data_IF_378594920354
#
_entry.id   IF_378594920354
#
_cell.length_a   1.000
_cell.length_b   1.000
_cell.length_c   1.000
_cell.angle_alpha   90.00
_cell.angle_beta   90.00
_cell.angle_gamma   90.00
#
_symmetry.space_group_name_H-M   'P 1'
#
loop_
_entity.id
_entity.type
_entity.pdbx_description
1 polymer ?
#
# COMPACT_ATOMS: atom_id res chain seq x y z
N UNK A 1 -3.45 -5.48 -34.94
CA UNK A 1 -4.39 -6.52 -35.59
C UNK A 1 -5.89 -6.07 -34.77
N UNK A 2 -5.73 -6.15 -33.46
CA UNK A 2 -7.11 -5.90 -33.19
C UNK A 2 -7.65 -4.65 -33.01
N UNK A 3 -7.07 -3.28 -32.50
CA UNK A 3 -7.46 -2.08 -33.29
C UNK A 3 -7.96 -1.52 -34.17
N UNK A 4 -7.72 -2.24 -35.27
CA UNK A 4 -7.90 -1.94 -36.93
C UNK A 4 -9.24 -2.57 -36.94
N UNK A 5 -9.63 -4.10 -35.87
CA UNK A 5 -10.65 -4.71 -36.40
C UNK A 5 -12.01 -3.92 -35.88
N UNK A 6 -11.58 -3.54 -34.34
CA UNK A 6 -12.89 -2.77 -33.73
C UNK A 6 -13.21 -1.42 -34.20
N UNK A 7 -12.27 -1.12 -35.08
CA UNK A 7 -12.55 0.48 -36.11
C UNK A 7 -13.49 -0.23 -36.92
N UNK A 8 -13.25 -1.17 -37.73
CA UNK A 8 -13.84 -1.77 -39.12
C UNK A 8 -15.12 -2.39 -38.64
N UNK A 9 -15.43 -2.86 -36.97
CA UNK A 9 -16.98 -3.21 -36.17
C UNK A 9 -17.70 -1.95 -35.82
N UNK A 10 -17.00 -0.91 -35.90
CA UNK A 10 -17.71 0.40 -34.60
C UNK A 10 -17.28 0.93 -33.29
N UNK A 11 -16.45 0.21 -33.32
CA UNK A 11 -16.27 -0.06 -31.85
C UNK A 11 -15.39 1.72 -31.84
N UNK A 12 -15.94 2.15 -30.61
CA UNK A 12 -15.14 3.78 -30.12
C UNK A 12 -13.95 2.76 -29.41
N UNK A 13 -14.12 2.07 -28.50
CA UNK A 13 -12.64 1.16 -27.49
C UNK A 13 -11.77 0.80 -28.58
N UNK A 14 -10.30 1.33 -27.97
CA UNK A 14 -9.02 0.93 -28.37
C UNK A 14 -8.34 0.42 -27.47
N UNK A 15 -7.67 -1.01 -27.67
CA UNK A 15 -7.07 -1.42 -26.71
C UNK A 15 -5.30 -1.04 -26.69
N UNK A 16 -5.12 -0.76 -25.81
CA UNK A 16 -3.57 -0.11 -25.38
C UNK A 16 -2.92 -1.09 -24.60
N UNK A 17 -1.83 -1.60 -25.33
CA UNK A 17 -0.70 -2.11 -25.06
C UNK A 17 0.45 -2.52 -23.99
N UNK A 18 -0.10 -1.06 -23.82
CA UNK A 18 1.00 -0.14 -22.82
C UNK A 18 0.71 -0.63 -21.29
N UNK A 19 1.87 -0.81 -20.76
CA UNK A 19 1.27 -1.07 -19.12
C UNK A 19 0.73 0.60 -18.36
N UNK A 20 0.06 0.27 -17.59
CA UNK A 20 -0.48 1.29 -16.68
C UNK A 20 0.50 2.00 -16.06
N UNK A 21 1.83 1.94 -16.02
CA UNK A 21 2.99 2.66 -15.29
C UNK A 21 2.83 3.41 -16.82
N UNK A 22 3.45 3.13 -17.99
CA UNK A 22 3.80 3.62 -19.40
C UNK A 22 2.60 4.63 -20.10
N UNK A 23 1.21 4.53 -19.45
CA UNK A 23 0.16 5.43 -19.60
C UNK A 23 0.38 6.43 -18.75
N UNK A 24 1.41 6.91 -17.16
CA UNK A 24 0.89 7.75 -16.53
C UNK A 24 -0.03 7.51 -15.99
N UNK A 25 -1.04 5.82 -15.90
CA UNK A 25 -1.96 5.64 -14.99
C UNK A 25 -1.39 5.65 -13.29
N UNK A 26 -1.34 6.21 -12.28
CA UNK A 26 -2.06 5.61 -11.12
C UNK A 26 -2.43 4.59 -10.77
N UNK A 27 -3.42 3.91 -11.24
CA UNK A 27 -4.06 2.79 -11.02
C UNK A 27 -3.47 1.71 -11.19
N UNK A 28 -3.72 0.52 -10.06
CA UNK A 28 -2.59 -0.45 -10.07
C UNK A 28 -3.41 -1.77 -10.75
N UNK A 29 -2.63 -2.16 -11.82
CA UNK A 29 -2.73 -3.22 -12.66
C UNK A 29 -3.38 -4.41 -11.72
N UNK A 30 -4.72 -5.17 -11.82
CA UNK A 30 -5.29 -6.35 -11.14
C UNK A 30 -4.06 -7.58 -11.80
N UNK A 31 -3.65 -8.66 -10.82
CA UNK A 31 -3.29 -9.86 -11.04
C UNK A 31 -4.27 -10.67 -11.24
N UNK A 32 -3.17 -11.35 -12.38
CA UNK A 32 -4.01 -12.63 -13.16
C UNK A 32 -4.58 -13.59 -12.47
N UNK A 33 -6.16 -14.26 -12.10
CA UNK A 33 -6.58 -14.90 -11.24
C UNK A 33 -6.03 -16.32 -11.37
N UNK A 34 -5.94 -16.65 -12.80
CA UNK A 34 -5.78 -18.00 -13.15
C UNK A 34 -7.16 -18.77 -13.28
N UNK A 35 -6.93 -20.15 -13.83
CA UNK A 35 -8.33 -21.03 -13.69
C UNK A 35 -9.01 -21.68 -12.53
N UNK A 36 -7.89 -21.80 -11.63
CA UNK A 36 -8.07 -22.40 -10.42
C UNK A 36 -8.99 -21.54 -9.20
N UNK A 37 -8.12 -20.27 -9.15
CA UNK A 37 -8.63 -19.00 -8.60
C UNK A 37 -10.48 -18.89 -9.06
N UNK A 38 -10.61 -18.54 -10.24
CA UNK A 38 -11.75 -18.72 -10.29
C UNK A 38 -12.66 -19.88 -10.72
N UNK A 39 -12.29 -21.00 -10.84
CA UNK A 39 -12.99 -21.94 -10.45
C UNK A 39 -13.34 -21.82 -8.75
N UNK A 40 -12.62 -21.73 -7.67
CA UNK A 40 -12.92 -21.87 -6.57
C UNK A 40 -13.90 -20.92 -6.15
N UNK A 41 -13.73 -19.32 -6.79
CA UNK A 41 -15.11 -18.58 -6.73
C UNK A 41 -16.16 -19.20 -7.25
N UNK A 42 -15.86 -19.81 -7.89
CA UNK A 42 -17.42 -19.99 -8.48
C UNK A 42 -18.36 -21.24 -7.72
N UNK A 43 -17.52 -21.71 -7.03
CA UNK A 43 -18.10 -22.88 -5.92
C UNK A 43 -17.75 -21.53 -4.43
N UNK A 44 -17.70 -20.84 -4.31
CA UNK A 44 -18.34 -19.91 -3.21
C UNK A 44 -17.42 -19.81 -1.86
N UNK A 45 -15.50 -20.39 -2.56
CA UNK A 45 -14.78 -20.54 -2.10
C UNK A 45 -13.70 -19.09 -2.12
N UNK A 46 -13.31 -18.34 -1.29
CA UNK A 46 -12.44 -17.23 -1.23
C UNK A 46 -11.42 -17.26 -1.71
N UNK A 47 -11.18 -16.76 -2.56
CA UNK A 47 -9.71 -16.88 -2.82
C UNK A 47 -9.01 -15.69 -2.78
N UNK A 48 -7.21 -15.99 -2.51
CA UNK A 48 -7.20 -14.69 -2.12
C UNK A 48 -6.24 -13.25 -3.64
N UNK A 49 -6.16 -14.18 -4.61
CA UNK A 49 -6.46 -13.35 -5.51
C UNK A 49 -7.24 -12.75 -6.40
N UNK A 50 -8.29 -13.13 -5.97
CA UNK A 50 -9.70 -12.76 -6.66
C UNK A 50 -10.03 -11.84 -5.41
N UNK A 51 -9.83 -11.99 -4.26
CA UNK A 51 -9.91 -10.93 -2.75
C UNK A 51 -8.75 -9.59 -2.91
N UNK A 52 -7.70 -9.93 -3.14
CA UNK A 52 -6.65 -8.86 -4.04
C UNK A 52 -7.12 -7.53 -5.28
N UNK A 53 -8.02 -8.85 -6.17
CA UNK A 53 -8.51 -8.12 -7.40
C UNK A 53 -9.54 -7.20 -7.29
N UNK A 54 -10.57 -7.67 -6.36
CA UNK A 54 -11.45 -6.84 -5.96
C UNK A 54 -10.91 -5.65 -4.80
N UNK A 55 -9.87 -5.88 -3.84
CA UNK A 55 -9.36 -4.78 -3.15
C UNK A 55 -8.84 -3.75 -4.27
N UNK A 56 -8.39 -4.06 -5.06
CA UNK A 56 -7.26 -3.31 -6.87
C UNK A 56 -8.13 -2.48 -7.63
N UNK A 57 -9.52 -3.31 -7.56
CA UNK A 57 -10.16 -2.12 -8.41
C UNK A 57 -11.05 -1.46 -7.42
N UNK A 58 -11.27 -1.87 -6.05
CA UNK A 58 -12.15 -0.31 -5.19
C UNK A 58 -11.39 0.66 -5.27
N UNK A 59 -9.66 0.65 -4.88
CA UNK A 59 -8.78 1.16 -4.51
C UNK A 59 -8.62 2.22 -6.38
N UNK A 60 -8.66 1.63 -7.03
CA UNK A 60 -8.72 2.63 -8.26
C UNK A 60 -10.16 3.53 -8.60
N UNK A 61 -11.38 2.56 -8.47
CA UNK A 61 -12.43 3.48 -8.43
C UNK A 61 -12.04 4.65 -7.12
N UNK A 62 -11.70 4.84 -6.19
CA UNK A 62 -11.75 5.32 -5.53
C UNK A 62 -10.93 6.42 -5.56
N UNK A 63 -9.62 6.06 -6.26
CA UNK A 63 -8.74 7.31 -6.98
C UNK A 63 -8.89 7.66 -7.71
N UNK A 64 -9.90 7.37 -9.03
CA UNK A 64 -10.49 7.70 -9.98
C UNK A 64 -11.65 8.90 -9.51
N UNK A 65 -12.63 8.79 -8.69
CA UNK A 65 -13.21 9.69 -7.83
C UNK A 65 -12.64 10.52 -7.20
N UNK A 66 -12.04 10.79 -6.55
CA UNK A 66 -11.06 11.62 -5.98
C UNK A 66 -10.15 12.71 -6.69
N UNK A 67 -9.75 12.53 -7.63
CA UNK A 67 -9.45 13.03 -8.46
C UNK A 67 -10.35 13.77 -9.84
N UNK A 68 -11.41 13.24 -9.89
CA UNK A 68 -12.56 13.83 -10.37
C UNK A 68 -13.25 14.68 -9.32
N UNK A 69 -13.19 14.42 -8.66
CA UNK A 69 -13.67 15.85 -7.77
C UNK A 69 -12.46 16.79 -7.35
N UNK A 70 -11.48 16.38 -6.80
CA UNK A 70 -10.24 17.46 -7.05
C UNK A 70 -9.94 18.45 -8.57
N UNK A 71 -10.61 17.93 -9.35
CA UNK A 71 -10.49 18.74 -10.81
C UNK A 71 -11.82 19.38 -10.76
N UNK A 72 -12.93 18.86 -10.34
CA UNK A 72 -14.39 19.73 -10.61
C UNK A 72 -14.25 20.90 -9.43
N UNK A 73 -13.39 20.47 -8.27
CA UNK A 73 -13.94 21.12 -7.15
C UNK A 73 -12.44 22.75 -7.73
N UNK A 74 -11.08 22.66 -8.44
CA UNK A 74 -10.80 23.77 -8.60
C UNK A 74 -11.32 24.49 -9.66
N UNK A 75 -12.05 23.58 -10.93
CA UNK A 75 -12.86 24.57 -11.89
C UNK A 75 -14.41 25.23 -10.86
N UNK A 76 -14.61 25.13 -9.97
CA UNK A 76 -15.78 25.20 -9.67
C UNK A 76 -16.25 26.49 -8.43
N UNK A 77 -14.79 26.79 -8.13
CA UNK A 77 -14.68 28.06 -6.93
C UNK A 77 -15.67 29.39 -7.65
N UNK A 78 -16.87 29.60 -7.20
CA UNK A 78 -16.99 30.71 -7.45
C UNK A 78 -17.29 31.68 -5.87
N UNK A 79 -17.03 32.77 -6.05
CA UNK A 79 -17.08 33.70 -5.55
C UNK A 79 -17.80 33.97 -4.20
N UNK A 80 -18.34 33.35 -3.84
CA UNK A 80 -19.74 33.47 -2.47
C UNK A 80 -18.86 32.60 -1.35
N UNK A 81 -18.98 33.00 -0.08
CA UNK A 81 -18.56 31.84 0.80
C UNK A 81 -19.05 31.10 1.51
N UNK A 82 -20.35 30.62 1.16
CA UNK A 82 -20.85 29.02 1.41
C UNK A 82 -20.23 28.17 0.46
N UNK A 83 -20.19 28.42 -1.08
CA UNK A 83 -19.25 27.16 -1.84
C UNK A 83 -18.18 27.26 -1.65
N UNK A 84 -17.18 28.27 -1.02
CA UNK A 84 -15.79 28.41 -0.92
C UNK A 84 -15.60 26.91 0.58
N UNK A 85 -16.37 27.46 1.05
CA UNK A 85 -16.46 26.63 2.47
C UNK A 85 -16.77 25.48 2.42
N UNK A 86 -17.94 25.14 1.36
CA UNK A 86 -18.09 23.71 0.99
C UNK A 86 -17.07 23.06 0.24
N UNK A 87 -15.86 23.71 -0.66
CA UNK A 87 -15.06 23.33 -2.00
C UNK A 87 -13.94 23.02 -0.81
N UNK A 88 -13.54 23.91 0.23
CA UNK A 88 -12.47 23.27 1.04
C UNK A 88 -12.86 22.44 1.78
N UNK A 89 -14.06 21.83 2.58
CA UNK A 89 -14.30 20.60 3.50
C UNK A 89 -14.77 19.23 2.27
N UNK A 90 -15.12 19.87 1.17
CA UNK A 90 -15.39 18.44 0.31
C UNK A 90 -13.37 17.95 -0.09
N UNK A 91 -12.96 19.21 -0.27
CA UNK A 91 -11.21 19.17 -0.19
C UNK A 91 -10.55 18.49 0.81
N UNK A 92 -10.83 18.52 2.14
CA UNK A 92 -10.63 18.03 3.26
C UNK A 92 -11.14 16.89 3.66
N UNK A 93 -11.90 16.61 3.29
CA UNK A 93 -12.33 14.88 3.51
C UNK A 93 -11.84 13.97 2.28
N UNK A 94 -11.18 14.75 1.24
CA UNK A 94 -10.40 14.21 -0.37
C UNK A 94 -9.19 13.70 0.51
N UNK A 95 -8.28 14.69 1.42
CA UNK A 95 -7.57 14.76 1.86
C UNK A 95 -7.81 13.82 3.27
N UNK A 96 -8.65 13.10 3.95
CA UNK A 96 -8.76 12.25 4.79
C UNK A 96 -8.54 11.08 4.38
N UNK A 97 -9.20 10.64 2.92
CA UNK A 97 -9.29 9.22 2.42
C UNK A 97 -7.28 9.23 1.76
N UNK A 98 -7.16 10.32 1.17
CA UNK A 98 -5.93 9.82 0.48
C UNK A 98 -4.78 9.61 2.34
N UNK A 99 -4.96 10.11 3.22
CA UNK A 99 -4.54 9.89 4.41
C UNK A 99 -4.47 8.56 5.01
N UNK A 100 -5.73 8.05 4.60
CA UNK A 100 -6.37 6.70 5.38
C UNK A 100 -5.69 5.60 4.10
N UNK A 101 -5.90 5.98 3.11
CA UNK A 101 -5.37 4.94 2.23
C UNK A 101 -3.85 4.98 2.07
N UNK A 102 -3.09 6.18 2.42
CA UNK A 102 -1.36 5.99 2.89
C UNK A 102 -1.32 5.25 3.90
N UNK A 103 -2.05 5.81 5.02
CA UNK A 103 -1.57 4.65 5.93
C UNK A 103 -2.00 3.54 6.10
N UNK A 104 -3.07 2.90 5.48
CA UNK A 104 -3.34 1.72 5.16
C UNK A 104 -2.01 0.73 4.04
N UNK A 105 -1.77 1.23 3.01
CA UNK A 105 -0.14 0.78 2.58
C UNK A 105 1.16 0.87 3.19
N UNK A 106 0.66 1.95 4.25
CA UNK A 106 2.11 2.20 4.93
C UNK A 106 2.28 0.65 5.83
N UNK A 107 1.33 0.36 6.60
CA UNK A 107 0.53 -0.48 7.79
C UNK A 107 1.33 -1.95 6.34
N UNK A 108 0.33 -2.41 5.07
CA UNK A 108 1.15 -3.53 4.83
C UNK A 108 2.63 -3.20 4.79
N UNK A 109 3.34 -2.59 4.03
CA UNK A 109 4.54 -2.34 4.30
C UNK A 109 5.28 -2.76 5.74
N UNK A 110 4.79 -2.18 6.54
CA UNK A 110 5.72 -2.48 7.56
C UNK A 110 5.32 -4.00 8.32
N UNK A 111 4.10 -5.27 7.53
CA UNK A 111 4.34 -6.73 7.84
C UNK A 111 5.11 -7.32 7.13
N UNK A 112 5.14 -6.89 5.72
CA UNK A 112 5.59 -7.35 4.79
C UNK A 112 7.61 -7.18 5.10
N UNK A 113 7.56 -6.35 5.47
CA UNK A 113 9.30 -5.66 6.10
C UNK A 113 9.34 -6.79 7.36
N UNK A 114 8.77 -6.78 8.18
CA UNK A 114 8.84 -7.55 9.59
C UNK A 114 8.90 -9.36 9.23
N UNK A 115 8.17 -9.53 8.23
CA UNK A 115 8.53 -11.02 7.65
C UNK A 115 9.28 -11.26 6.97
N UNK A 116 9.87 -10.35 6.18
CA UNK A 116 11.01 -10.56 5.13
C UNK A 116 12.25 -10.75 5.83
N UNK A 117 12.37 -9.58 7.25
CA UNK A 117 13.12 -9.59 8.41
C UNK A 117 13.97 -11.00 8.72
N UNK A 118 12.21 -11.90 9.02
CA UNK A 118 12.60 -12.52 9.63
C UNK A 118 13.13 -13.76 8.85
N UNK A 119 12.76 -13.89 7.68
CA UNK A 119 12.94 -14.80 6.34
C UNK A 119 14.13 -14.47 5.55
N UNK A 120 14.44 -13.32 5.19
CA UNK A 120 15.68 -13.53 4.56
C UNK A 120 17.39 -14.36 5.33
N UNK A 121 17.54 -14.06 6.65
CA UNK A 121 18.06 -14.78 6.99
C UNK A 121 18.26 -16.41 6.95
N UNK A 122 16.90 -16.81 6.67
CA UNK A 122 16.57 -18.02 6.68
C UNK A 122 17.08 -18.97 5.20
N UNK A 123 16.60 -17.77 4.20
CA UNK A 123 16.68 -17.78 2.69
C UNK A 123 18.44 -17.67 2.93
N UNK A 124 19.04 -17.23 3.42
CA UNK A 124 20.36 -17.03 3.25
C UNK A 124 21.63 -18.76 3.96
N UNK A 125 21.09 -19.02 4.80
CA UNK A 125 20.70 -20.23 5.53
C UNK A 125 20.82 -21.26 4.42
N UNK A 126 19.55 -21.49 4.12
CA UNK A 126 18.78 -22.38 3.01
C UNK A 126 19.70 -22.40 1.65
N UNK A 127 19.72 -21.31 0.74
CA UNK A 127 21.40 -21.19 -0.04
C UNK A 127 22.32 -21.67 0.35
N UNK A 128 22.71 -21.40 1.36
CA UNK A 128 24.53 -22.15 1.83
C UNK A 128 24.02 -23.57 1.76
N UNK A 129 23.23 -24.52 2.61
CA UNK A 129 22.95 -25.47 2.77
C UNK A 129 22.70 -25.99 0.95
N UNK A 130 22.01 -25.59 0.71
CA UNK A 130 22.08 -26.23 -0.78
C UNK A 130 22.56 -26.45 -1.55
N UNK A 131 23.94 -24.79 -1.64
CA UNK A 131 24.92 -24.76 -2.35
C UNK A 131 26.03 -26.39 -1.81
N UNK A 132 26.11 -26.40 -0.42
CA UNK A 132 26.80 -27.38 0.37
C UNK A 132 26.58 -29.14 -0.29
N UNK A 133 25.03 -29.35 -0.39
CA UNK A 133 24.41 -30.45 -0.70
C UNK A 133 24.96 -30.70 -2.13
N UNK A 134 24.77 -29.81 -3.17
CA UNK A 134 24.96 -29.91 -4.27
C UNK A 134 26.81 -30.43 -5.20
N UNK A 135 27.48 -29.23 -4.23
CA UNK A 135 28.79 -29.32 -3.99
C UNK A 135 29.30 -30.69 -3.89
N UNK A 136 29.21 -31.05 -2.41
CA UNK A 136 29.19 -32.53 -2.20
C UNK A 136 28.36 -33.53 -2.66
N UNK A 137 27.20 -33.72 -3.35
CA UNK A 137 26.92 -34.61 -4.40
C UNK A 137 27.83 -34.40 -5.64
N UNK A 138 28.59 -34.04 -6.18
CA UNK A 138 29.06 -34.12 -7.21
C UNK A 138 30.65 -34.13 -7.06
N UNK A 139 31.21 -34.00 -5.71
CA UNK A 139 31.97 -35.10 -5.14
C UNK A 139 32.01 -35.99 -5.10
N UNK A 140 31.35 -36.61 -4.74
CA UNK A 140 30.59 -38.02 -4.39
C UNK A 140 30.46 -38.49 -5.23
N UNK A 141 29.92 -38.24 -6.53
CA UNK A 141 29.97 -38.49 -7.82
C UNK A 141 30.93 -38.91 -8.53
N UNK A 142 31.87 -37.59 -8.54
CA UNK A 142 33.32 -38.02 -9.23
C UNK A 142 34.13 -38.96 -8.30
N UNK A 143 33.98 -39.27 -7.06
CA UNK A 143 34.78 -40.56 -6.46
C UNK A 143 34.27 -41.61 -6.97
N UNK A 144 32.71 -41.58 -6.78
CA UNK A 144 31.75 -42.88 -7.61
C UNK A 144 32.64 -43.34 -8.93
N UNK A 145 32.91 -42.46 -9.95
CA UNK A 145 33.61 -42.44 -11.28
C UNK A 145 34.75 -43.43 -11.37
N UNK A 146 35.64 -42.26 -9.94
CA UNK A 146 37.40 -43.10 -9.83
C UNK A 146 37.20 -44.42 -9.93
N UNK A 147 36.38 -44.58 -8.39
CA UNK A 147 36.37 -45.98 -8.00
C UNK A 147 35.49 -46.93 -8.82
N UNK A 148 34.64 -46.39 -9.67
CA UNK A 148 34.44 -47.46 -11.04
C UNK A 148 35.35 -47.42 -12.19
N UNK A 149 36.19 -46.86 -12.35
CA UNK A 149 37.55 -46.53 -13.37
C UNK A 149 38.44 -47.64 -12.99
N UNK A 150 38.53 -47.91 -11.38
CA UNK A 150 40.09 -48.61 -10.95
C UNK A 150 39.91 -49.71 -11.34
N UNK A 151 41.00 -50.54 -11.80
CA UNK A 151 41.07 -52.09 -11.77
C UNK A 151 40.99 -52.79 -10.48
N UNK A 152 40.31 -53.56 -10.20
CA UNK A 152 40.51 -54.70 -9.24
C UNK A 152 41.50 -54.85 -8.21
N UNK A 153 42.98 -55.16 -8.93
CA UNK A 153 44.02 -55.04 -8.31
C UNK A 153 44.37 -53.98 -7.27
N UNK A 154 43.77 -52.64 -7.68
CA UNK A 154 43.81 -51.42 -6.30
C UNK A 154 43.41 -51.39 -5.40
N UNK A 155 43.29 -52.67 -4.21
CA UNK A 155 42.32 -52.85 -2.80
C UNK A 155 42.77 -51.62 -2.17
N UNK A 156 43.63 -51.09 -1.92
CA UNK A 156 43.53 -49.88 -0.93
C UNK A 156 43.01 -48.81 -1.07
N UNK A 157 43.29 -48.20 -2.82
CA UNK A 157 42.80 -47.31 -3.76
C UNK A 157 40.97 -47.23 -3.43
N UNK A 158 40.66 -48.64 -3.34
CA UNK A 158 39.40 -48.74 -3.37
C UNK A 158 38.58 -49.02 -2.03
N UNK A 159 39.60 -49.07 -0.84
CA UNK A 159 39.06 -48.79 0.60
C UNK A 159 39.52 -47.57 1.14
N UNK A 160 40.26 -47.12 0.34
CA UNK A 160 40.11 -45.19 0.84
C UNK A 160 39.49 -44.35 -0.06
N UNK A 161 39.05 -44.62 -1.19
CA UNK A 161 37.48 -44.09 -2.09
C UNK A 161 36.50 -44.33 -1.71
N UNK A 162 36.23 -46.01 -1.01
CA UNK A 162 35.19 -46.22 -0.10
C UNK A 162 34.63 -45.44 1.43
N UNK A 163 35.88 -45.50 1.85
CA UNK A 163 35.76 -45.04 3.09
C UNK A 163 35.54 -43.33 3.23
N UNK A 164 35.81 -42.59 2.29
CA UNK A 164 35.69 -41.46 1.74
C UNK A 164 34.28 -41.23 1.47
N UNK A 165 33.37 -42.04 0.29
CA UNK A 165 32.61 -41.92 0.09
C UNK A 165 31.10 -42.35 1.17
N UNK A 166 31.78 -42.87 1.99
CA UNK A 166 30.91 -43.23 3.10
C UNK A 166 30.73 -42.05 4.19
N UNK A 167 31.54 -41.25 4.22
CA UNK A 167 32.01 -40.19 5.36
C UNK A 167 31.05 -39.15 4.48
N UNK A 168 31.11 -39.04 2.82
CA UNK A 168 30.59 -38.24 2.15
C UNK A 168 29.03 -38.16 2.35
N UNK A 169 28.83 -39.59 2.28
CA UNK A 169 27.67 -39.71 2.34
C UNK A 169 26.61 -39.28 3.99
N UNK A 170 27.35 -39.71 4.75
CA UNK A 170 26.90 -39.47 6.24
C UNK A 170 26.77 -38.02 6.01
N UNK A 171 27.99 -37.33 5.66
CA UNK A 171 27.71 -36.05 5.77
C UNK A 171 26.45 -34.98 4.63
N UNK A 172 26.36 -35.31 3.76
CA UNK A 172 24.86 -35.49 2.94
C UNK A 172 23.56 -35.73 3.28
N UNK A 173 23.39 -36.26 4.28
CA UNK A 173 22.30 -36.65 4.97
C UNK A 173 21.92 -36.10 6.62
N UNK A 174 23.21 -35.58 7.07
CA UNK A 174 23.06 -34.69 7.64
C UNK A 174 22.80 -33.10 7.24
N UNK A 175 23.36 -32.64 6.23
CA UNK A 175 22.80 -31.55 5.59
C UNK A 175 21.53 -31.39 5.16
N UNK A 176 21.18 -32.62 4.52
CA UNK A 176 19.65 -32.91 3.73
C UNK A 176 19.00 -32.75 5.30
N UNK A 177 18.82 -33.48 6.31
CA UNK A 177 18.41 -32.65 7.58
C UNK A 177 18.64 -32.13 8.28
N UNK A 178 19.38 -30.96 8.21
CA UNK A 178 19.24 -29.67 8.92
C UNK A 178 18.99 -28.32 7.80
N UNK A 179 18.76 -29.24 6.54
CA UNK A 179 17.62 -28.46 5.22
C UNK A 179 16.41 -28.41 6.08
N UNK A 180 16.24 -29.80 6.27
CA UNK A 180 14.54 -30.05 6.59
C UNK A 180 13.76 -29.12 7.33
N UNK A 181 14.73 -29.83 8.53
CA UNK A 181 14.63 -28.77 10.00
C UNK A 181 14.21 -27.23 9.98
N UNK A 182 15.28 -26.47 8.81
CA UNK A 182 15.18 -25.39 8.69
C UNK A 182 13.94 -25.42 7.89
N UNK A 183 13.06 -25.42 7.19
CA UNK A 183 12.38 -26.01 6.38
C UNK A 183 10.98 -26.09 7.29
N UNK A 184 10.76 -26.93 7.98
CA UNK A 184 9.84 -26.93 9.02
C UNK A 184 9.73 -26.07 10.28
N UNK A 185 11.10 -25.44 10.30
CA UNK A 185 10.75 -24.75 10.99
C UNK A 185 10.18 -23.19 10.90
N UNK A 186 10.01 -23.19 9.52
CA UNK A 186 9.10 -22.28 8.37
C UNK A 186 8.05 -22.67 8.19
N UNK A 187 7.31 -23.87 8.70
CA UNK A 187 5.94 -24.42 8.38
C UNK A 187 5.90 -24.74 6.43
N UNK A 188 6.97 -25.16 5.93
CA UNK A 188 6.94 -25.95 4.88
C UNK A 188 7.36 -27.31 5.30
N UNK A 189 6.67 -27.83 4.53
CA UNK A 189 6.71 -29.58 4.05
C UNK A 189 8.24 -29.97 3.05
N UNK A 190 8.16 -31.35 3.79
CA UNK A 190 9.27 -31.80 2.31
C UNK A 190 9.58 -31.89 1.15
N UNK A 191 8.24 -32.06 0.44
CA UNK A 191 8.11 -32.97 -0.62
C UNK A 191 7.34 -31.93 -1.30
N UNK A 192 6.54 -29.76 -0.73
CA UNK A 192 6.13 -29.31 -2.39
C UNK A 192 7.28 -28.04 -1.92
N UNK A 193 8.46 -28.15 -1.16
CA UNK A 193 9.07 -26.62 -0.75
C UNK A 193 10.21 -26.52 -1.07
N UNK A 194 11.15 -27.16 -1.70
CA UNK A 194 12.56 -27.14 -1.93
C UNK A 194 12.30 -25.99 -2.99
N UNK A 195 11.54 -25.11 -3.74
CA UNK A 195 11.98 -24.31 -4.37
C UNK A 195 10.55 -23.36 -4.24
N UNK A 196 9.64 -23.47 -3.33
CA UNK A 196 8.17 -22.62 -2.80
C UNK A 196 8.91 -21.21 -1.77
N UNK A 197 10.00 -21.73 -1.27
CA UNK A 197 10.32 -20.82 0.07
C UNK A 197 11.00 -19.96 -0.59
N UNK A 198 12.00 -19.75 -1.71
CA UNK A 198 12.65 -19.07 -2.33
C UNK A 198 11.53 -18.09 -3.27
N UNK A 199 10.52 -18.51 -3.76
CA UNK A 199 10.00 -17.89 -4.48
C UNK A 199 8.54 -17.46 -3.57
N UNK A 200 8.23 -17.71 -2.47
CA UNK A 200 7.57 -17.13 -1.67
C UNK A 200 7.87 -15.49 -1.02
N UNK A 201 9.33 -15.65 -0.95
CA UNK A 201 9.84 -14.34 -0.76
C UNK A 201 10.40 -13.55 -1.94
N UNK A 202 10.57 -13.95 -3.00
CA UNK A 202 10.67 -12.99 -4.34
C UNK A 202 9.34 -12.52 -4.22
N UNK A 203 8.15 -13.54 -4.22
CA UNK A 203 6.78 -12.51 -4.61
C UNK A 203 6.00 -11.55 -3.17
N UNK A 204 6.63 -12.20 -2.13
CA UNK A 204 6.67 -10.89 -1.32
C UNK A 204 7.42 -9.51 -1.25
N UNK A 205 8.80 -9.67 -1.65
CA UNK A 205 9.46 -8.17 -2.18
C UNK A 205 9.42 -7.77 -3.65
N UNK A 206 8.54 -8.74 -4.37
CA UNK A 206 8.14 -7.86 -5.68
C UNK A 206 6.62 -6.94 -5.20
N UNK A 207 5.60 -7.63 -4.30
CA UNK A 207 5.22 -7.05 -3.50
C UNK A 207 5.48 -6.08 -2.81
N UNK A 208 6.20 -5.94 -1.81
CA UNK A 208 7.10 -4.70 -1.31
C UNK A 208 7.18 -3.59 -2.30
N UNK A 209 8.36 -3.92 -3.42
CA UNK A 209 8.23 -2.88 -4.02
C UNK A 209 7.47 -2.12 -4.74
N UNK A 210 5.92 -3.33 -5.61
CA UNK A 210 5.24 -2.72 -6.08
C UNK A 210 3.96 -1.79 -4.44
N UNK A 211 4.07 -1.93 -3.43
CA UNK A 211 3.12 -0.93 -2.03
C UNK A 211 4.23 0.61 -2.11
N UNK A 212 5.48 0.42 -2.39
CA UNK A 212 6.65 1.84 -2.04
C UNK A 212 6.16 2.51 -3.78
N UNK A 213 6.54 1.65 -5.05
CA UNK A 213 5.56 2.21 -5.83
C UNK A 213 4.54 3.07 -6.00
N UNK A 214 3.56 2.57 -4.63
CA UNK A 214 2.12 3.02 -4.94
C UNK A 214 2.00 4.19 -4.09
N UNK A 215 2.80 4.27 -2.80
CA UNK A 215 2.97 4.90 -1.67
C UNK A 215 3.39 6.14 -2.59
N UNK A 216 4.40 6.60 -3.41
CA UNK A 216 4.93 7.17 -4.09
C UNK A 216 4.47 8.05 -5.38
N UNK A 217 3.00 7.04 -5.68
CA UNK A 217 2.13 7.74 -6.40
C UNK A 217 1.01 8.83 -5.47
N UNK A 218 1.03 7.85 -4.49
CA UNK A 218 -0.27 8.67 -3.37
C UNK A 218 -0.02 9.32 -2.83
N UNK A 219 1.67 9.59 -2.53
CA UNK A 219 2.04 10.98 -1.86
C UNK A 219 2.07 12.42 -3.03
N UNK A 220 2.56 11.82 -4.13
CA UNK A 220 2.46 12.90 -5.22
C UNK A 220 0.68 13.23 -5.07
N UNK A 221 -0.17 12.55 -4.92
CA UNK A 221 -1.43 12.92 -5.06
C UNK A 221 -1.96 13.90 -4.15
N UNK A 222 -1.81 13.44 -2.94
CA UNK A 222 -1.64 14.11 -1.70
C UNK A 222 -1.40 15.30 -1.56
N UNK A 223 0.06 15.50 -2.10
CA UNK A 223 0.90 16.91 -2.31
C UNK A 223 0.00 17.56 -3.44
N UNK A 224 -0.30 17.57 -4.28
CA UNK A 224 -1.53 17.74 -5.56
C UNK A 224 -2.69 18.08 -5.01
N UNK A 225 -3.41 17.70 -4.04
CA UNK A 225 -4.56 18.13 -3.52
C UNK A 225 -4.19 19.40 -2.24
N UNK A 226 -3.07 18.94 -1.56
CA UNK A 226 -2.81 19.98 -0.73
C UNK A 226 -2.33 21.50 -1.11
N UNK A 227 -1.69 21.57 -2.43
CA UNK A 227 -1.74 22.55 -2.93
C UNK A 227 -2.88 23.36 -3.63
N UNK A 228 -4.01 22.50 -3.99
CA UNK A 228 -5.02 22.81 -3.93
C UNK A 228 -5.68 23.75 -3.21
N UNK A 229 -5.62 22.73 -2.06
CA UNK A 229 -6.24 23.13 -0.54
C UNK A 229 -6.11 24.68 -0.14
N UNK A 230 -4.54 24.61 -0.51
CA UNK A 230 -3.77 26.17 -0.38
C UNK A 230 -4.33 26.90 -1.12
N UNK A 231 -4.65 26.83 -2.60
CA UNK A 231 -5.33 27.97 -3.13
C UNK A 231 -6.49 28.51 -3.05
N UNK A 232 -7.27 27.48 -2.55
CA UNK A 232 -8.68 27.60 -1.76
C UNK A 232 -8.82 28.39 -1.03
N UNK A 233 -7.62 28.34 0.05
CA UNK A 233 -7.05 29.14 1.52
C UNK A 233 -6.77 30.64 0.95
N UNK A 234 -6.25 30.99 0.08
CA UNK A 234 -5.80 32.13 -0.42
C UNK A 234 -6.76 33.30 -0.97
N UNK A 235 -7.88 32.11 -1.44
CA UNK A 235 -8.84 33.12 -2.00
C UNK A 235 -10.04 33.53 -0.97
N UNK A 236 -9.50 32.62 0.31
CA UNK A 236 -10.64 32.65 1.39
C UNK A 236 -10.53 33.87 2.22
N UNK A 237 -9.14 34.59 1.87
CA UNK A 237 -8.57 35.87 2.69
C UNK A 237 -9.30 36.96 2.10
N UNK A 238 -10.20 37.18 1.27
CA UNK A 238 -11.27 38.13 0.63
C UNK A 238 -12.62 37.45 1.68
N UNK A 239 -12.40 37.02 2.71
CA UNK A 239 -14.06 36.85 3.32
C UNK A 239 -13.71 36.95 4.62
N UNK A 240 -14.61 37.25 5.21
CA UNK A 240 -14.75 37.12 7.21
C UNK A 240 -14.29 35.94 7.64
N UNK A 241 -13.28 35.34 8.53
CA UNK A 241 -12.74 34.87 9.01
C UNK A 241 -13.82 33.85 10.34
N UNK A 242 -13.91 34.82 10.66
CA UNK A 242 -14.92 34.33 11.50
C UNK A 242 -16.01 33.73 11.33
N UNK A 243 -17.09 34.16 9.89
CA UNK A 243 -18.27 33.10 9.52
C UNK A 243 -17.88 32.47 8.45
N UNK A 244 -16.37 32.63 7.95
CA UNK A 244 -15.91 31.51 7.22
C UNK A 244 -15.87 30.02 8.24
N UNK A 245 -15.08 30.32 9.21
CA UNK A 245 -15.12 29.24 9.58
C UNK A 245 -16.16 28.54 10.36
N UNK A 246 -17.39 29.23 10.96
CA UNK A 246 -18.52 29.08 11.19
C UNK A 246 -19.24 28.22 10.41
N UNK A 247 -19.47 28.80 8.93
CA UNK A 247 -19.93 28.08 8.02
C UNK A 247 -19.43 26.11 7.77
N UNK A 248 -17.88 26.55 7.52
CA UNK A 248 -16.81 25.35 7.56
C UNK A 248 -17.27 24.72 8.63
N UNK A 249 -17.67 24.91 10.14
CA UNK A 249 -17.63 23.40 10.81
C UNK A 249 -19.09 23.24 10.92
N UNK A 250 -20.34 24.39 10.15
CA UNK A 250 -21.21 23.38 10.11
C UNK A 250 -21.48 22.43 9.23
N UNK A 251 -21.00 22.21 8.23
CA UNK A 251 -20.78 20.83 7.17
C UNK A 251 -19.50 20.06 7.41
N UNK A 252 -18.50 20.25 8.29
CA UNK A 252 -17.39 19.44 8.85
C UNK A 252 -17.87 17.80 9.08
N UNK A 253 -18.78 17.88 10.20
CA UNK A 253 -19.17 16.95 11.00
C UNK A 253 -19.77 15.64 9.43
N UNK A 254 -20.39 16.17 8.91
CA UNK A 254 -21.01 15.32 7.55
C UNK A 254 -19.97 14.80 6.51
N UNK A 255 -19.38 15.85 6.15
CA UNK A 255 -18.38 15.76 5.00
C UNK A 255 -16.96 14.39 5.76
N UNK A 256 -16.71 14.85 7.37
CA UNK A 256 -16.08 13.69 7.82
C UNK A 256 -16.74 12.31 7.99
N UNK A 257 -17.73 12.07 8.18
CA UNK A 257 -18.85 11.15 7.99
C UNK A 257 -19.10 10.39 6.64
N UNK A 258 -18.94 11.40 5.58
CA UNK A 258 -18.76 10.85 4.13
C UNK A 258 -17.61 10.06 3.90
N UNK A 259 -16.49 10.61 4.59
CA UNK A 259 -14.95 10.15 4.53
C UNK A 259 -15.20 8.99 5.08
N UNK A 260 -15.61 8.44 6.49
CA UNK A 260 -15.76 7.58 7.04
C UNK A 260 -16.39 6.13 6.50
N UNK A 261 -17.76 6.47 5.89
CA UNK A 261 -18.71 5.73 5.12
C UNK A 261 -17.87 5.18 3.81
N UNK A 262 -17.49 6.40 2.98
CA UNK A 262 -16.77 5.81 1.75
C UNK A 262 -15.30 5.04 2.07
N UNK A 263 -15.01 5.24 3.04
CA UNK A 263 -13.46 4.05 3.45
C UNK A 263 -14.18 3.05 3.69
N UNK A 264 -15.14 2.57 4.70
CA UNK A 264 -16.10 1.65 4.93
C UNK A 264 -16.45 0.25 3.80
N UNK A 265 -17.50 1.38 3.00
CA UNK A 265 -17.92 0.82 1.26
C UNK A 265 -16.44 0.22 0.53
N UNK A 266 -15.06 1.47 0.75
CA UNK A 266 -14.24 0.30 0.15
C UNK A 266 -13.38 -0.56 0.70
N UNK A 267 -13.19 -0.73 2.11
CA UNK A 267 -12.57 -1.54 2.98
C UNK A 267 -12.87 -2.60 3.12
N UNK A 268 -14.34 -2.56 3.56
CA UNK A 268 -15.01 -3.71 4.08
C UNK A 268 -14.71 -3.66 5.96
N UNK A 269 -14.79 -5.16 5.76
CA UNK A 269 -14.23 -5.88 6.93
C UNK A 269 -12.95 -5.37 7.38
N UNK A 270 -11.78 -5.13 6.69
CA UNK A 270 -10.26 -4.22 6.39
C UNK A 270 -10.16 -2.71 6.82
N UNK A 271 -11.88 -2.31 7.03
CA UNK A 271 -11.84 -0.88 7.45
C UNK A 271 -11.09 -0.56 9.34
N UNK A 272 -10.12 0.31 9.19
CA UNK A 272 -9.48 0.25 10.56
C UNK A 272 -9.26 1.39 11.04
N UNK A 273 -10.37 1.64 11.99
CA UNK A 273 -11.44 3.25 13.18
C UNK A 273 -10.62 4.21 13.32
N UNK A 274 -9.36 3.56 14.12
CA UNK A 274 -8.02 3.62 14.55
C UNK A 274 -7.24 4.54 13.34
N UNK A 275 -6.92 3.79 12.11
CA UNK A 275 -6.15 4.66 11.04
C UNK A 275 -7.19 5.84 10.44
N UNK A 276 -8.37 5.74 10.91
CA UNK A 276 -9.57 6.92 9.94
C UNK A 276 -9.25 7.93 11.63
N UNK A 277 -8.72 7.96 12.94
CA UNK A 277 -8.74 8.94 13.49
C UNK A 277 -7.00 9.15 13.40
N UNK A 278 -6.50 8.63 13.37
CA UNK A 278 -4.81 9.14 12.95
C UNK A 278 -4.95 10.18 11.69
N UNK A 279 -5.68 9.37 10.69
CA UNK A 279 -5.42 10.52 9.31
C UNK A 279 -6.58 11.48 9.81
N UNK A 280 -7.28 11.91 10.32
CA UNK A 280 -8.32 12.88 10.60
C UNK A 280 -7.12 14.33 11.54
N UNK A 281 -6.53 13.19 12.51
CA UNK A 281 -5.19 14.06 12.79
C UNK A 281 -4.18 14.73 12.16
N UNK A 282 -3.91 13.62 11.14
CA UNK A 282 -2.62 13.90 10.44
C UNK A 282 -3.27 15.37 9.27
N UNK A 283 -4.29 15.38 8.48
CA UNK A 283 -4.68 16.28 7.86
C UNK A 283 -4.85 17.55 8.62
N UNK A 284 -5.80 17.53 9.75
CA UNK A 284 -5.60 18.49 10.74
C UNK A 284 -4.55 19.48 11.00
N UNK A 285 -3.29 18.37 11.30
CA UNK A 285 -1.81 18.83 11.05
C UNK A 285 -1.14 19.85 10.02
N UNK A 286 -1.40 18.93 8.84
CA UNK A 286 -1.40 19.82 7.21
C UNK A 286 -1.89 20.34 7.05
N UNK A 287 -3.33 20.70 7.78
CA UNK A 287 -3.86 22.23 7.27
C UNK A 287 -3.81 23.08 8.31
N UNK A 288 -2.99 23.14 9.52
CA UNK A 288 -3.01 23.86 10.48
C UNK A 288 -4.03 24.44 10.96
N UNK A 289 -4.99 23.49 11.26
CA UNK A 289 -6.22 23.71 11.75
C UNK A 289 -6.03 24.31 13.28
N UNK A 290 -5.22 24.03 14.48
CA UNK A 290 -5.55 24.56 15.54
C UNK A 290 -5.22 25.79 15.74
N UNK A 291 -4.48 26.21 14.64
CA UNK A 291 -3.49 27.90 14.57
C UNK A 291 -4.83 28.52 14.27
N UNK A 292 -5.54 28.07 13.29
CA UNK A 292 -6.30 28.73 12.36
C UNK A 292 -7.66 28.91 13.30
N UNK A 293 -8.34 27.83 14.28
CA UNK A 293 -9.11 28.21 15.23
C UNK A 293 -8.84 29.09 16.53
N UNK A 294 -7.25 29.01 16.78
CA UNK A 294 -6.93 29.80 18.04
C UNK A 294 -6.98 31.30 17.27
N UNK A 295 -6.57 31.17 16.14
CA UNK A 295 -6.72 32.70 15.28
C UNK A 295 -8.11 33.55 15.77
N UNK A 296 -9.04 32.60 14.90
CA UNK A 296 -10.39 33.03 15.04
C UNK A 296 -10.90 33.07 16.29
N UNK A 297 -10.26 32.72 16.93
CA UNK A 297 -10.74 32.77 19.08
C UNK A 297 -10.16 33.59 19.73
N UNK A 298 -9.32 34.44 18.67
CA UNK A 298 -8.46 35.27 19.53
C UNK A 298 -9.31 37.02 18.85
N UNK A 299 -9.73 36.87 17.42
CA UNK A 299 -10.90 37.30 16.66
C UNK A 299 -12.33 38.17 17.69
N UNK A 300 -12.57 37.07 18.20
CA UNK A 300 -13.84 36.68 18.59
C UNK A 300 -13.91 37.56 19.99
N UNK A 301 -12.97 36.92 20.73
CA UNK A 301 -12.78 37.63 21.87
C UNK A 301 -12.42 39.03 21.77
N UNK A 302 -11.51 39.73 20.82
CA UNK A 302 -11.56 41.21 20.76
C UNK A 302 -12.43 41.83 20.01
N UNK A 303 -13.52 41.31 19.18
CA UNK A 303 -14.48 41.73 19.29
C UNK A 303 -15.80 42.14 20.01
N UNK A 304 -15.98 40.89 20.95
CA UNK A 304 -16.44 40.65 22.29
C UNK A 304 -16.18 42.43 23.55
N UNK A 305 -14.93 42.41 23.32
CA UNK A 305 -14.32 43.32 23.94
C UNK A 305 -14.23 44.76 24.12
N UNK A 306 -14.46 45.07 22.76
CA UNK A 306 -14.56 45.85 22.26
C UNK A 306 -16.51 46.36 21.89
N UNK A 307 -17.28 45.57 22.12
CA UNK A 307 -18.72 45.85 21.99
C UNK A 307 -18.18 45.91 23.86
N UNK A 308 -17.98 45.31 25.12
CA UNK A 308 -18.11 46.12 25.96
C UNK A 308 -17.90 47.16 26.58
N UNK A 309 -16.42 47.92 25.92
CA UNK A 309 -16.07 48.65 25.97
C UNK A 309 -16.77 49.73 25.37
N UNK A 310 -17.36 49.20 24.02
CA UNK A 310 -18.41 50.87 23.49
C UNK A 310 -19.58 50.92 24.49
N UNK A 311 -20.31 49.54 24.77
CA UNK A 311 -21.42 50.04 25.97
C UNK A 311 -21.22 50.52 27.20
N UNK A 312 -19.83 50.67 27.82
CA UNK A 312 -19.38 50.99 28.88
C UNK A 312 -19.57 52.65 28.79
N UNK A 313 -18.68 52.96 27.75
CA UNK A 313 -18.78 54.58 27.06
C UNK A 313 -20.07 55.19 26.64
N UNK A 314 -21.37 54.25 26.70
CA UNK A 314 -22.50 54.74 26.37
C UNK A 314 -23.24 55.18 27.49
N UNK A 315 -23.14 53.96 27.68
CA UNK A 315 -23.74 54.31 29.33
C UNK A 315 -23.35 55.37 30.43
N UNK A 316 -22.06 55.25 30.32
CA UNK A 316 -20.97 56.89 30.81
C UNK A 316 -21.22 58.07 30.67
N UNK A 317 -22.24 58.26 28.70
CA UNK A 317 -22.41 59.56 28.33
C UNK A 317 -23.92 59.76 27.85
N UNK A 318 -24.66 58.64 28.82
CA UNK A 318 -26.22 58.74 29.00
C UNK A 318 -26.53 59.04 30.81
N UNK A 319 -25.20 58.99 31.39
CA UNK A 319 -25.23 59.39 33.10
C UNK A 319 -24.58 60.84 32.70
#
# INVERSE_FOLDING_TARGET
>A
MTNRHLERTGHEERIDHRSYAERGLLERPTVHEGVVARAMEKKGIISDRCELNRQIKADNALLRELRGQVKKLVQAVKTTLPALAEAMENLRKNLLLFCYQLGYLHKGKERLNTSLNTLRPALAQYNQLAKDIRDKTKECRNLLSEKKALSAVHVFRHRELAAKIAALTEDLEELRSEKNLLLASLVYTEEDDADKFPKDIAAMEQSLKRLEEQEQKYSAELDAALAEYTGLREQAQGFDPVQLYEVRQAIRSDKEQEAENRAQQVYGEKYNPLLMFDSKKAVSRMLHEDMEWQAVRRMVRQAQKGQQTFQKKKGERER
#
